data_IF_111285293981
#
_entry.id   IF_111285293981
#
_cell.length_a   1.000
_cell.length_b   1.000
_cell.length_c   1.000
_cell.angle_alpha   90.00
_cell.angle_beta   90.00
_cell.angle_gamma   90.00
#
_symmetry.space_group_name_H-M   'P 1'
#
loop_
_entity.id
_entity.type
_entity.pdbx_description
1 polymer ?
#
# COMPACT_ATOMS: atom_id res chain seq x y z
N UNK A 1 -39.70 5.96 -17.98
CA UNK A 1 -38.51 6.32 -16.92
C UNK A 1 -37.48 5.61 -16.27
N UNK A 2 -36.53 5.61 -17.15
CA UNK A 2 -35.74 4.64 -16.36
C UNK A 2 -35.05 4.85 -15.09
N UNK A 3 -35.06 4.05 -13.94
CA UNK A 3 -34.68 4.86 -13.11
C UNK A 3 -32.95 4.56 -12.67
N UNK A 4 -32.41 5.20 -13.31
CA UNK A 4 -30.82 4.73 -13.24
C UNK A 4 -30.52 4.68 -11.83
N UNK A 5 -30.05 3.13 -11.88
CA UNK A 5 -29.82 2.55 -10.35
C UNK A 5 -28.37 3.55 -10.45
N UNK A 6 -28.18 4.61 -9.53
CA UNK A 6 -26.95 5.37 -9.35
C UNK A 6 -25.64 4.33 -8.71
N UNK A 7 -25.20 3.70 -9.41
CA UNK A 7 -23.86 2.51 -8.72
C UNK A 7 -23.26 3.54 -7.82
N UNK A 8 -23.53 2.47 -6.55
CA UNK A 8 -22.81 2.76 -5.40
C UNK A 8 -21.00 3.16 -5.72
N UNK A 9 -20.32 4.10 -5.95
CA UNK A 9 -19.12 3.90 -6.55
C UNK A 9 -18.27 3.45 -4.99
N UNK A 10 -18.11 2.18 -5.41
CA UNK A 10 -17.35 0.82 -4.53
C UNK A 10 -16.11 1.34 -3.82
N UNK A 11 -15.15 2.58 -4.36
CA UNK A 11 -13.90 3.02 -4.11
C UNK A 11 -13.77 4.14 -3.50
N UNK A 12 -13.99 3.95 -1.76
CA UNK A 12 -13.80 5.44 -1.32
C UNK A 12 -13.04 5.55 -1.05
N UNK A 13 -12.35 6.89 0.07
CA UNK A 13 -10.97 7.37 0.39
C UNK A 13 -9.82 5.86 0.37
N UNK A 14 -10.24 5.04 1.79
CA UNK A 14 -9.61 3.64 1.88
C UNK A 14 -9.65 2.89 1.07
N UNK A 15 -10.25 3.02 -0.03
CA UNK A 15 -10.32 2.05 -0.99
C UNK A 15 -8.56 2.46 -1.74
N UNK A 16 -8.98 3.48 -2.21
CA UNK A 16 -7.41 4.29 -2.63
C UNK A 16 -6.18 4.11 -2.06
N UNK A 17 -5.95 4.42 -0.93
CA UNK A 17 -5.35 4.23 0.68
C UNK A 17 -4.70 2.74 0.10
N UNK A 18 -5.58 1.84 0.62
CA UNK A 18 -5.01 0.60 0.17
C UNK A 18 -4.57 -0.10 -0.93
N UNK A 19 -5.00 0.65 -2.12
CA UNK A 19 -4.53 0.04 -3.12
C UNK A 19 -3.26 0.74 -3.50
N UNK A 20 -3.36 2.52 -2.83
CA UNK A 20 -1.28 2.65 -3.04
C UNK A 20 -0.66 2.04 -2.35
N UNK A 21 -0.77 1.47 -1.03
CA UNK A 21 -0.06 0.74 -0.28
C UNK A 21 0.47 -0.09 -0.87
N UNK A 22 -0.05 -1.51 -1.65
CA UNK A 22 0.01 -2.13 -2.54
C UNK A 22 1.13 -1.87 -3.65
N UNK A 23 0.95 -0.82 -4.15
CA UNK A 23 2.29 0.33 -4.76
C UNK A 23 2.85 0.07 -4.20
N UNK A 24 2.86 0.71 -3.21
CA UNK A 24 4.76 1.38 -2.54
C UNK A 24 5.30 0.11 -1.89
N UNK A 25 4.26 -1.20 -1.14
CA UNK A 25 5.06 -2.64 -0.86
C UNK A 25 5.44 -3.03 -2.25
N UNK A 26 5.32 -2.93 -3.67
CA UNK A 26 5.65 -3.68 -4.58
C UNK A 26 6.73 -3.08 -5.06
N UNK A 27 6.53 -1.63 -4.82
CA UNK A 27 7.66 -0.64 -5.13
C UNK A 27 9.34 -0.92 -4.14
N UNK A 28 8.92 -1.17 -2.97
CA UNK A 28 9.96 -1.03 -1.69
C UNK A 28 10.60 -2.66 -2.31
N UNK A 29 10.39 -4.06 -2.72
CA UNK A 29 10.22 -4.61 -2.72
C UNK A 29 10.92 -5.10 -4.25
N UNK A 30 10.86 -4.55 -5.32
CA UNK A 30 11.10 -4.45 -6.56
C UNK A 30 12.75 -3.50 -6.47
N UNK A 31 13.47 -2.70 -5.30
CA UNK A 31 14.16 -1.66 -5.14
C UNK A 31 14.99 -2.44 -4.01
N UNK A 32 14.66 -3.32 -3.26
CA UNK A 32 15.29 -4.15 -2.18
C UNK A 32 15.39 -2.95 -1.13
N UNK A 33 14.38 -2.12 -0.70
CA UNK A 33 14.49 -1.06 0.10
C UNK A 33 13.10 -0.97 1.40
N UNK A 34 12.99 -0.69 2.51
CA UNK A 34 12.21 -0.55 3.68
C UNK A 34 11.32 0.54 2.43
N UNK A 35 9.91 -0.20 3.03
CA UNK A 35 8.92 0.40 2.43
C UNK A 35 8.34 1.62 3.28
N UNK A 36 8.94 1.94 4.55
CA UNK A 36 8.97 3.43 5.16
C UNK A 36 9.68 4.18 4.42
N UNK A 37 10.85 4.02 4.15
CA UNK A 37 11.75 4.66 3.08
C UNK A 37 11.20 5.40 2.16
N UNK A 38 10.21 4.53 1.28
CA UNK A 38 9.33 5.31 0.22
C UNK A 38 8.62 5.93 0.38
N UNK A 39 7.80 5.92 1.82
CA UNK A 39 6.98 6.88 2.85
C UNK A 39 7.63 8.10 2.50
N UNK A 40 8.56 8.53 3.20
CA UNK A 40 9.28 9.38 3.63
C UNK A 40 10.31 10.65 2.62
N UNK A 41 10.56 9.38 1.53
CA UNK A 41 10.91 10.51 0.28
C UNK A 41 9.70 11.18 -0.12
N UNK A 42 8.37 10.41 -0.15
CA UNK A 42 7.46 10.34 -1.20
C UNK A 42 6.93 11.87 -0.25
N UNK A 43 6.69 12.21 0.90
CA UNK A 43 6.73 13.23 2.08
C UNK A 43 7.64 14.27 1.60
N UNK A 44 8.68 13.88 1.44
CA UNK A 44 9.78 15.21 1.34
C UNK A 44 9.59 15.66 0.01
N UNK A 45 9.40 14.86 -0.94
CA UNK A 45 8.61 15.15 -2.42
C UNK A 45 7.51 16.15 -2.79
N UNK A 46 7.09 15.56 -1.91
CA UNK A 46 5.47 16.24 -1.77
C UNK A 46 5.36 17.77 -0.87
N UNK A 47 6.46 18.12 -0.25
CA UNK A 47 6.11 19.54 0.94
C UNK A 47 7.65 20.44 -0.04
N UNK A 48 8.04 19.98 -1.13
CA UNK A 48 9.08 20.74 -1.91
C UNK A 48 8.11 22.00 -2.56
N UNK A 49 8.88 23.16 -2.79
CA UNK A 49 8.10 24.79 -3.28
C UNK A 49 7.35 24.55 -4.88
N UNK A 50 8.26 23.38 -5.54
CA UNK A 50 7.17 22.40 -6.79
C UNK A 50 7.24 21.11 -6.71
N UNK A 51 5.86 20.51 -5.64
CA UNK A 51 5.58 19.54 -4.98
C UNK A 51 5.24 18.68 -6.82
N UNK A 52 6.30 17.71 -7.02
CA UNK A 52 6.16 17.04 -8.23
C UNK A 52 5.44 15.75 -8.13
N UNK A 53 4.94 15.09 -6.40
CA UNK A 53 4.12 14.28 -6.16
C UNK A 53 3.05 14.47 -4.90
N UNK A 54 1.79 13.96 -5.29
CA UNK A 54 1.04 14.11 -4.67
C UNK A 54 1.03 13.65 -3.10
N UNK A 55 0.69 14.24 -1.93
CA UNK A 55 0.70 13.76 -0.73
C UNK A 55 0.54 12.27 -0.46
N UNK A 56 0.84 11.47 0.72
CA UNK A 56 0.67 10.39 1.09
C UNK A 56 -0.44 10.29 2.01
N UNK A 57 -1.38 9.79 1.60
CA UNK A 57 -2.75 9.23 2.49
C UNK A 57 -2.49 9.19 3.39
N UNK A 58 -2.66 9.65 5.00
CA UNK A 58 -2.58 8.77 6.21
C UNK A 58 -2.52 7.32 6.48
N UNK A 59 -4.23 7.28 6.09
CA UNK A 59 -4.39 5.43 5.80
C UNK A 59 -3.08 4.63 5.01
N UNK A 60 -2.51 5.13 3.89
CA UNK A 60 -1.87 4.58 2.99
C UNK A 60 -0.23 4.18 4.21
N UNK A 61 -0.07 5.33 4.93
CA UNK A 61 1.27 5.21 5.91
C UNK A 61 0.82 4.33 6.96
N UNK A 62 -0.52 4.55 7.29
CA UNK A 62 -0.78 3.57 8.89
C UNK A 62 -0.56 1.83 8.34
N UNK A 63 -0.72 1.55 7.02
CA UNK A 63 -0.84 0.46 6.48
C UNK A 63 0.89 0.19 6.58
N UNK A 64 1.39 1.58 5.67
CA UNK A 64 2.93 0.28 5.39
C UNK A 64 3.37 0.64 6.79
N UNK A 65 3.65 1.36 7.54
CA UNK A 65 4.29 1.68 8.84
C UNK A 65 3.71 0.33 9.87
N UNK A 66 2.41 -0.72 9.78
CA UNK A 66 2.10 -1.79 10.05
C UNK A 66 2.93 -2.76 9.67
N UNK A 67 2.81 -3.31 8.22
CA UNK A 67 3.47 -4.13 7.41
C UNK A 67 4.58 -3.87 8.05
N UNK A 68 5.55 -2.88 7.63
CA UNK A 68 6.96 -2.80 8.49
C UNK A 68 6.77 -3.45 9.86
N UNK A 69 6.25 -2.86 10.44
CA UNK A 69 6.73 -3.54 12.23
C UNK A 69 6.28 -5.07 11.99
N UNK A 70 5.06 -5.54 11.29
CA UNK A 70 4.12 -6.82 11.78
C UNK A 70 4.89 -7.86 10.52
N UNK A 71 5.94 -7.52 9.43
CA UNK A 71 6.42 -7.95 8.50
C UNK A 71 6.64 -9.89 8.50
N UNK A 72 7.77 -10.17 9.14
CA UNK A 72 7.97 -11.05 9.74
C UNK A 72 6.51 -12.35 10.10
N UNK A 73 5.86 -11.63 10.67
CA UNK A 73 4.41 -11.93 11.66
C UNK A 73 3.19 -12.44 10.44
N UNK A 74 3.35 -11.42 9.93
CA UNK A 74 2.34 -11.36 8.12
C UNK A 74 3.20 -12.86 7.34
N UNK A 75 4.47 -13.17 7.03
CA UNK A 75 5.07 -13.78 6.36
C UNK A 75 4.73 -15.46 7.06
N UNK A 76 5.02 -15.29 8.42
CA UNK A 76 4.39 -16.78 9.08
C UNK A 76 3.21 -16.84 8.63
N UNK A 77 2.44 -16.14 8.81
CA UNK A 77 0.78 -16.51 8.70
C UNK A 77 0.56 -17.15 7.60
N UNK A 78 0.86 -15.81 6.54
CA UNK A 78 0.74 -16.22 5.13
C UNK A 78 1.47 -17.98 4.40
N UNK A 79 2.52 -17.93 5.05
CA UNK A 79 3.37 -19.60 4.77
C UNK A 79 2.45 -20.24 5.34
N UNK A 80 2.08 -20.41 6.47
CA UNK A 80 1.17 -21.28 7.49
C UNK A 80 -0.38 -21.66 6.62
N UNK A 81 -0.68 -21.17 5.54
CA UNK A 81 -2.16 -20.88 5.18
C UNK A 81 -1.83 -20.55 3.05
N UNK A 82 -0.99 -20.46 2.63
CA UNK A 82 -0.71 -20.77 1.41
C UNK A 82 -0.81 -22.18 0.93
N UNK A 83 -1.36 -22.41 0.11
CA UNK A 83 -1.44 -24.25 -0.58
C UNK A 83 -0.27 -24.53 -0.75
N UNK A 84 0.21 -25.72 -0.54
CA UNK A 84 1.93 -26.62 -0.16
C UNK A 84 2.36 -26.65 -1.55
N UNK A 85 2.01 -25.98 -2.71
CA UNK A 85 2.10 -25.46 -4.16
C UNK A 85 3.08 -24.57 -4.23
N UNK A 86 2.70 -23.40 -3.61
CA UNK A 86 3.30 -21.87 -3.64
C UNK A 86 4.01 -21.61 -2.56
N UNK A 87 5.10 -21.32 -2.77
CA UNK A 87 6.35 -20.70 -2.07
C UNK A 87 6.27 -19.12 -2.32
N UNK A 88 6.45 -18.26 -0.59
CA UNK A 88 6.74 -17.01 -0.85
C UNK A 88 8.74 -17.04 -0.93
N UNK A 89 8.87 -16.76 -1.75
CA UNK A 89 9.99 -16.11 -2.03
C UNK A 89 10.61 -15.16 -2.01
N UNK A 90 12.06 -14.78 -1.22
CA UNK A 90 12.45 -13.47 -0.57
C UNK A 90 13.17 -12.63 -1.83
#
# INVERSE_FOLDING_TARGET
MSESRQGYKRHGSRYKARRRAVDILFEAESRDVDPVAIIDDRRKLSRAIEPVVAPVAEYTEAIINGVAVELDAIDVFLAEHIAETWVLER
#
